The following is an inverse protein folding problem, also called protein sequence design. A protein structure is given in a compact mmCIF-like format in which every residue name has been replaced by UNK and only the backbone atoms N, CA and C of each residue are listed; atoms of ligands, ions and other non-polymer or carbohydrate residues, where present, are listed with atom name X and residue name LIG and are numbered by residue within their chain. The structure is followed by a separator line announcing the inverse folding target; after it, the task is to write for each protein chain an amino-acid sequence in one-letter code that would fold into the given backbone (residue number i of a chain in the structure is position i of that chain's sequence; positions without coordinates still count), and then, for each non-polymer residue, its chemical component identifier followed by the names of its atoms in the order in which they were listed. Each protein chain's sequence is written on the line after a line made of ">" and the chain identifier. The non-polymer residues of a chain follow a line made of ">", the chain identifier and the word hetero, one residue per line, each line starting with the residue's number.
data_IF_272259001817
#
_entry.id   IF_272259001817
#
_cell.length_a   1.000
_cell.length_b   1.000
_cell.length_c   1.000
_cell.angle_alpha   90.00
_cell.angle_beta   90.00
_cell.angle_gamma   90.00
#
_symmetry.space_group_name_H-M   'P 1'
#
loop_
_entity.id
_entity.type
_entity.pdbx_description
1 polymer ?
#
# COMPACT_ATOMS: atom_id res chain seq x y z
N UNK A 1 11.58 -14.59 30.44
CA UNK A 1 10.94 -13.74 29.62
C UNK A 1 11.46 -12.94 28.42
N UNK A 2 10.52 -13.52 27.52
CA UNK A 2 10.16 -12.63 26.29
C UNK A 2 8.55 -12.83 25.51
N UNK A 3 8.31 -11.92 25.57
CA UNK A 3 6.53 -11.96 25.25
C UNK A 3 6.76 -11.26 23.71
N UNK A 4 6.50 -12.52 23.20
CA UNK A 4 5.72 -12.02 21.37
C UNK A 4 4.29 -11.22 21.33
N UNK A 5 4.67 -9.94 21.25
CA UNK A 5 3.67 -8.72 21.10
C UNK A 5 2.94 -9.18 19.91
N UNK A 6 1.70 -10.31 19.90
CA UNK A 6 0.57 -10.21 18.06
C UNK A 6 0.21 -9.00 18.22
N UNK A 7 0.50 -8.21 17.17
CA UNK A 7 -0.41 -7.21 16.39
C UNK A 7 -2.18 -7.60 16.46
N UNK A 8 -2.96 -7.30 16.95
CA UNK A 8 -4.22 -6.94 16.60
C UNK A 8 -4.80 -6.70 15.75
N UNK A 9 -4.70 -7.06 14.65
CA UNK A 9 -4.82 -6.44 13.25
C UNK A 9 -6.54 -6.89 13.44
N UNK A 10 -7.75 -5.97 12.53
CA UNK A 10 -9.28 -6.61 12.50
C UNK A 10 -8.89 -7.88 11.72
N UNK A 11 -9.68 -8.57 11.61
CA UNK A 11 -9.66 -9.80 10.62
C UNK A 11 -9.57 -9.31 9.46
N UNK A 12 -8.85 -9.72 8.23
CA UNK A 12 -8.19 -9.72 7.05
C UNK A 12 -9.54 -9.87 6.65
N UNK A 13 -10.20 -9.12 5.52
CA UNK A 13 -11.29 -9.39 4.68
C UNK A 13 -11.17 -9.94 3.56
N UNK A 14 -11.91 -11.41 2.93
CA UNK A 14 -11.34 -11.77 2.19
C UNK A 14 -10.78 -11.64 0.76
N UNK A 15 -9.52 -11.67 0.74
CA UNK A 15 -8.75 -11.20 -0.77
C UNK A 15 -8.08 -9.62 -0.11
N UNK A 16 -7.79 -9.73 0.99
CA UNK A 16 -6.83 -8.69 1.29
C UNK A 16 -5.54 -8.96 1.87
N UNK A 17 -4.44 -8.62 2.28
CA UNK A 17 -3.33 -9.33 2.90
C UNK A 17 -2.64 -7.94 3.60
N UNK A 18 -2.37 -7.89 4.53
CA UNK A 18 -2.17 -6.58 5.74
C UNK A 18 -0.44 -7.02 6.15
N UNK A 19 0.13 -6.10 5.16
CA UNK A 19 1.74 -6.49 5.72
C UNK A 19 2.12 -4.81 6.49
N UNK A 20 2.89 -4.95 7.85
CA UNK A 20 3.55 -3.82 8.42
C UNK A 20 4.59 -3.44 7.58
N UNK A 21 4.97 -1.87 6.86
CA UNK A 21 5.89 -1.31 6.23
C UNK A 21 7.06 -0.98 7.56
N UNK A 22 7.93 -1.34 7.74
CA UNK A 22 9.31 -0.58 8.32
C UNK A 22 9.70 0.68 8.74
N UNK A 23 9.66 1.46 6.86
CA UNK A 23 9.71 2.18 5.98
C UNK A 23 8.73 2.92 6.00
N UNK A 24 8.99 4.65 6.49
CA UNK A 24 7.60 5.56 5.70
C UNK A 24 7.33 5.42 4.44
N UNK A 25 6.66 5.99 4.97
CA UNK A 25 4.99 6.39 3.43
C UNK A 25 5.78 6.27 2.29
N UNK A 26 6.27 7.75 1.67
CA UNK A 26 7.44 7.50 0.99
C UNK A 26 8.56 6.88 0.10
N UNK A 27 9.32 6.25 1.55
CA UNK A 27 10.09 5.34 0.76
C UNK A 27 9.71 3.84 0.81
N UNK A 28 8.20 3.68 1.32
CA UNK A 28 7.27 1.92 1.39
C UNK A 28 6.57 2.07 -0.44
N UNK A 29 6.55 3.49 -0.64
CA UNK A 29 5.81 3.38 -2.02
C UNK A 29 7.04 3.17 -2.93
N UNK A 30 8.49 3.88 -2.91
CA UNK A 30 9.67 3.89 -4.03
C UNK A 30 9.72 2.62 -3.91
N UNK A 31 9.44 1.50 -2.82
CA UNK A 31 10.07 0.30 -2.86
C UNK A 31 8.86 -0.56 -3.13
N UNK A 32 7.82 -0.48 -3.28
CA UNK A 32 7.14 -1.02 -4.07
C UNK A 32 6.54 -0.64 -5.59
N UNK A 33 6.93 0.48 -5.95
CA UNK A 33 7.22 0.67 -7.42
C UNK A 33 8.18 -0.05 -7.94
N UNK A 34 9.52 -0.13 -6.90
CA UNK A 34 10.56 -0.82 -7.83
C UNK A 34 10.20 -2.36 -7.67
N UNK A 35 9.30 -3.12 -6.53
CA UNK A 35 8.93 -4.42 -6.71
C UNK A 35 7.67 -5.21 -7.53
N UNK A 36 6.61 -3.57 -8.34
CA UNK A 36 5.86 -3.86 -9.27
C UNK A 36 6.82 -3.96 -10.34
N UNK A 37 7.56 -3.37 -10.67
CA UNK A 37 8.27 -3.55 -12.41
C UNK A 37 9.49 -4.40 -12.47
N UNK A 38 10.21 -4.42 -11.11
CA UNK A 38 10.78 -6.31 -10.94
C UNK A 38 9.94 -7.32 -11.06
N UNK A 39 8.54 -7.61 -10.78
CA UNK A 39 7.57 -8.16 -10.92
C UNK A 39 6.93 -8.33 -12.30
N UNK A 40 7.92 -7.61 -13.52
CA UNK A 40 6.99 -7.22 -14.86
C UNK A 40 5.72 -7.18 -14.86
N UNK A 41 4.83 -6.53 -13.57
CA UNK A 41 3.57 -5.68 -13.45
C UNK A 41 3.54 -4.60 -13.90
N UNK A 42 2.53 -3.79 -14.67
CA UNK A 42 2.33 -2.74 -14.65
C UNK A 42 1.75 -2.11 -13.86
N UNK A 43 2.56 -0.88 -13.36
CA UNK A 43 2.10 0.04 -12.27
C UNK A 43 0.38 1.08 -13.52
N UNK A 44 -0.72 1.16 -13.52
CA UNK A 44 -1.38 1.88 -14.02
C UNK A 44 -1.50 3.53 -13.28
N UNK A 45 -1.65 3.21 -11.94
CA UNK A 45 -1.94 4.50 -11.06
C UNK A 45 -1.14 4.76 -9.67
N UNK A 46 -1.12 5.69 -9.43
CA UNK A 46 -0.31 6.21 -8.06
C UNK A 46 -1.43 7.43 -7.61
N UNK A 47 -1.92 7.33 -6.14
CA UNK A 47 -3.00 8.25 -5.94
C UNK A 47 -2.75 8.68 -4.62
N UNK A 48 -2.61 9.77 -4.44
CA UNK A 48 -2.42 10.37 -3.30
C UNK A 48 -3.35 10.81 -2.34
N UNK A 49 -4.00 9.94 -1.74
CA UNK A 49 -5.48 10.11 -1.26
C UNK A 49 -5.34 11.12 0.08
N UNK A 50 -4.03 11.26 1.16
CA UNK A 50 -3.96 12.03 2.08
C UNK A 50 -3.72 13.79 1.33
N UNK A 51 -3.19 13.54 0.18
CA UNK A 51 -3.27 15.13 -0.25
C UNK A 51 -4.33 15.52 -0.87
N UNK A 52 -5.10 14.55 -1.66
CA UNK A 52 -6.84 14.66 -2.00
C UNK A 52 -7.48 15.09 -0.78
N UNK A 53 -7.26 14.75 0.72
CA UNK A 53 -8.29 14.60 1.31
C UNK A 53 -7.84 16.04 1.72
N UNK A 54 -6.28 16.67 1.93
CA UNK A 54 -5.88 17.57 2.75
C UNK A 54 -6.62 18.82 1.80
N UNK A 55 -6.56 18.67 0.63
CA UNK A 55 -6.63 20.19 -0.20
C UNK A 55 -8.60 19.71 -0.52
N UNK A 56 -9.10 18.76 0.07
CA UNK A 56 -10.70 18.80 0.66
C UNK A 56 -10.75 19.83 2.26
N UNK A 57 -10.30 19.89 2.66
CA UNK A 57 -10.05 20.39 3.76
C UNK A 57 -9.81 19.68 5.53
N UNK A 58 -9.89 18.01 4.56
CA UNK A 58 -10.05 16.85 5.69
C UNK A 58 -8.37 16.49 6.22
N UNK A 59 -8.57 16.23 7.50
CA UNK A 59 -7.33 15.57 8.45
C UNK A 59 -7.26 13.83 7.78
N UNK A 60 -5.94 13.25 7.46
CA UNK A 60 -5.43 12.13 6.62
C UNK A 60 -4.27 12.49 7.05
N UNK A 61 -3.87 10.91 7.80
CA UNK A 61 -2.65 10.43 8.00
C UNK A 61 -2.30 10.00 6.32
N UNK A 62 -0.99 10.42 6.30
CA UNK A 62 -0.20 9.35 4.84
C UNK A 62 -0.41 8.75 4.32
N UNK A 63 -1.20 8.60 3.28
CA UNK A 63 -1.80 7.26 2.59
C UNK A 63 -1.78 7.37 1.04
N UNK A 64 -1.25 6.61 0.38
CA UNK A 64 -1.22 6.15 -1.24
C UNK A 64 -1.85 5.05 -1.52
N UNK A 65 -2.41 5.22 -2.67
CA UNK A 65 -2.94 3.81 -3.43
C UNK A 65 -2.14 4.04 -4.56
N UNK A 66 -1.38 2.37 -4.60
CA UNK A 66 -0.92 2.22 -6.10
C UNK A 66 -1.69 0.76 -6.72
N UNK A 67 -2.12 1.24 -7.80
CA UNK A 67 -2.90 0.25 -8.58
C UNK A 67 -1.93 -0.33 -9.77
N UNK A 68 -1.85 -1.80 -9.70
CA UNK A 68 -0.91 -2.51 -10.37
C UNK A 68 -1.37 -3.86 -10.92
N UNK A 69 -1.00 -4.23 -11.69
CA UNK A 69 -1.69 -5.34 -11.91
C UNK A 69 -0.86 -6.26 -13.55
N UNK A 70 -0.79 -7.32 -14.25
CA UNK A 70 -0.54 -7.84 -15.50
C UNK A 70 -1.48 -7.93 -16.01
N UNK A 71 -1.70 -6.61 -17.44
CA UNK A 71 -2.71 -6.32 -18.18
C UNK A 71 -3.00 -7.58 -19.26
N UNK A 72 -2.28 -8.88 -19.33
CA UNK A 72 -2.40 -10.11 -20.17
C UNK A 72 -2.83 -11.45 -19.54
N UNK A 73 -2.96 -11.02 -18.17
CA UNK A 73 -4.02 -12.33 -17.06
C UNK A 73 -5.05 -11.95 -16.79
N UNK A 74 -5.90 -10.52 -17.59
CA UNK A 74 -7.54 -10.62 -17.47
C UNK A 74 -8.27 -11.63 -18.39
N UNK A 75 -8.10 -12.60 -19.17
CA UNK A 75 -8.38 -13.47 -19.74
C UNK A 75 -8.72 -14.83 -19.14
#
# INVERSE_FOLDING_TARGET
>A
MSSTAKSNGSPEAPGTVTIASAFPVEETVARLKRAIDEAELRLFAVVDHSGGAHRAGLAMNDTKLLLFGNPRAGR
#
